data_IF_815990774743
#
_entry.id   IF_815990774743
#
_cell.length_a   1.000
_cell.length_b   1.000
_cell.length_c   1.000
_cell.angle_alpha   90.00
_cell.angle_beta   90.00
_cell.angle_gamma   90.00
#
_symmetry.space_group_name_H-M   'P 1'
#
loop_
_entity.id
_entity.type
_entity.pdbx_description
1 polymer ?
#
# COMPACT_ATOMS: atom_id res chain seq x y z
N UNK A 1 -41.71 -45.34 10.97
CA UNK A 1 -40.13 -45.04 11.49
C UNK A 1 -40.08 -43.40 12.09
N UNK A 2 -39.70 -43.87 13.68
CA UNK A 2 -39.72 -42.32 14.30
C UNK A 2 -37.80 -41.81 13.90
N UNK A 3 -38.23 -40.96 12.97
CA UNK A 3 -37.32 -39.63 12.32
C UNK A 3 -36.75 -39.59 14.11
N UNK A 4 -35.14 -39.88 14.96
CA UNK A 4 -35.19 -38.98 15.71
C UNK A 4 -34.82 -37.83 15.82
N UNK A 5 -35.15 -36.72 16.36
CA UNK A 5 -35.07 -35.44 16.38
C UNK A 5 -33.90 -34.64 16.69
N UNK A 6 -33.14 -34.92 17.75
CA UNK A 6 -32.17 -34.70 17.58
C UNK A 6 -30.60 -34.93 17.05
N UNK A 7 -30.87 -36.39 15.91
CA UNK A 7 -30.06 -36.39 14.97
C UNK A 7 -30.24 -35.65 13.52
N UNK A 8 -31.20 -35.31 13.57
CA UNK A 8 -31.85 -33.84 12.71
C UNK A 8 -31.44 -32.83 12.61
N UNK A 9 -31.50 -32.17 14.24
CA UNK A 9 -30.86 -31.21 14.44
C UNK A 9 -29.37 -30.90 14.81
N UNK A 10 -28.80 -31.89 14.98
CA UNK A 10 -26.82 -31.70 14.92
C UNK A 10 -26.43 -32.29 13.28
N UNK A 11 -27.59 -32.57 12.62
CA UNK A 11 -26.97 -32.63 11.34
C UNK A 11 -26.74 -31.34 10.78
N UNK A 12 -28.28 -30.57 11.61
CA UNK A 12 -28.66 -28.87 10.64
C UNK A 12 -26.97 -28.44 10.86
N UNK A 13 -27.17 -28.39 12.64
CA UNK A 13 -25.64 -27.19 12.54
C UNK A 13 -24.55 -27.74 12.11
N UNK A 14 -24.36 -29.42 11.77
CA UNK A 14 -23.21 -29.48 11.07
C UNK A 14 -23.09 -29.02 10.06
N UNK A 15 -23.74 -29.18 9.17
CA UNK A 15 -24.35 -28.43 7.09
C UNK A 15 -24.06 -26.95 7.54
N UNK A 16 -24.60 -26.08 8.55
CA UNK A 16 -24.68 -24.71 9.08
C UNK A 16 -23.15 -24.72 9.12
N UNK A 17 -22.43 -24.96 10.15
CA UNK A 17 -21.04 -24.50 10.26
C UNK A 17 -20.31 -24.75 9.09
N UNK A 18 -20.36 -25.67 7.94
CA UNK A 18 -19.67 -26.09 6.77
C UNK A 18 -20.32 -24.76 5.90
N UNK A 19 -21.55 -24.37 5.83
CA UNK A 19 -21.63 -23.19 5.00
C UNK A 19 -20.30 -22.23 5.86
N UNK A 20 -20.62 -21.26 6.84
CA UNK A 20 -20.36 -20.31 6.99
C UNK A 20 -18.63 -20.60 7.13
N UNK A 21 -18.53 -21.76 7.20
CA UNK A 21 -16.94 -21.78 6.65
C UNK A 21 -16.55 -21.64 5.51
N UNK A 22 -17.37 -21.53 4.15
CA UNK A 22 -17.22 -21.52 2.70
C UNK A 22 -17.64 -19.93 2.59
N UNK A 23 -18.46 -19.69 3.54
CA UNK A 23 -18.90 -17.90 3.26
C UNK A 23 -17.12 -16.67 4.22
N UNK A 24 -17.21 -17.49 5.07
CA UNK A 24 -15.61 -16.68 5.25
C UNK A 24 -14.30 -16.73 4.62
N UNK A 25 -14.23 -18.62 3.82
CA UNK A 25 -13.52 -18.04 2.33
C UNK A 25 -13.77 -17.51 1.76
N UNK A 26 -14.69 -17.42 1.09
CA UNK A 26 -15.48 -16.59 -0.16
C UNK A 26 -15.03 -15.07 0.46
N UNK A 27 -15.84 -14.54 1.56
CA UNK A 27 -15.14 -13.37 2.19
C UNK A 27 -14.16 -12.79 2.23
N UNK A 28 -12.85 -13.82 2.98
CA UNK A 28 -11.59 -13.19 2.75
C UNK A 28 -11.04 -13.00 1.30
N UNK A 29 -11.26 -14.29 0.58
CA UNK A 29 -10.92 -13.59 -0.99
C UNK A 29 -11.28 -12.71 -1.54
N UNK A 30 -12.83 -12.17 -1.32
CA UNK A 30 -13.35 -10.96 -1.88
C UNK A 30 -12.41 -9.59 -1.31
N UNK A 31 -12.21 -9.50 0.15
CA UNK A 31 -10.80 -8.76 0.79
C UNK A 31 -10.25 -8.63 0.04
N UNK A 32 -9.39 -9.68 -0.17
CA UNK A 32 -7.61 -9.80 -0.71
C UNK A 32 -8.12 -8.87 -1.67
N UNK A 33 -9.12 -8.98 -2.54
CA UNK A 33 -9.44 -8.67 -4.46
C UNK A 33 -9.50 -7.38 -4.08
N UNK A 34 -10.35 -6.69 -3.49
CA UNK A 34 -10.49 -5.28 -2.98
C UNK A 34 -9.27 -4.61 -2.26
N UNK A 35 -8.82 -5.14 -1.41
CA UNK A 35 -7.62 -4.46 -1.42
C UNK A 35 -6.58 -4.17 -1.86
N UNK A 36 -6.56 -4.91 -3.04
CA UNK A 36 -5.28 -5.11 -4.38
C UNK A 36 -6.16 -3.95 -5.41
N UNK A 37 -7.08 -3.96 -5.35
CA UNK A 37 -7.89 -3.24 -6.81
C UNK A 37 -7.54 -1.72 -5.60
N UNK A 38 -8.16 -1.46 -5.02
CA UNK A 38 -7.80 -0.50 -4.46
C UNK A 38 -6.46 0.20 -4.20
N UNK A 39 -5.52 -0.77 -3.72
CA UNK A 39 -3.68 -0.57 -4.07
C UNK A 39 -3.43 0.10 -5.33
N UNK A 40 -3.63 -1.09 -6.25
CA UNK A 40 -4.00 -0.58 -7.85
C UNK A 40 -4.08 0.69 -7.96
N UNK A 41 -5.61 1.07 -7.96
CA UNK A 41 -6.30 2.23 -8.27
C UNK A 41 -5.59 3.29 -7.49
N UNK A 42 -4.97 3.46 -5.85
CA UNK A 42 -4.06 4.24 -5.64
C UNK A 42 -2.77 5.01 -6.69
N UNK A 43 -2.17 3.64 -6.67
CA UNK A 43 -1.31 3.56 -8.26
C UNK A 43 -1.04 4.91 -8.82
N UNK A 44 -2.57 4.02 -9.58
CA UNK A 44 -2.78 4.41 -11.12
C UNK A 44 -2.69 6.21 -10.93
N UNK A 45 -3.83 6.38 -9.81
CA UNK A 45 -4.00 7.86 -9.50
C UNK A 45 -3.19 8.63 -9.11
N UNK A 46 -2.01 8.37 -8.31
CA UNK A 46 -0.46 8.71 -8.36
C UNK A 46 -0.11 9.07 -9.62
N UNK A 47 0.07 7.79 -10.57
CA UNK A 47 0.87 8.39 -11.78
C UNK A 47 0.26 8.86 -12.61
N UNK A 48 -1.33 9.08 -12.54
CA UNK A 48 -2.20 10.21 -13.55
C UNK A 48 -1.85 11.55 -12.92
N UNK A 49 -1.31 11.95 -11.93
CA UNK A 49 -1.15 13.21 -11.24
C UNK A 49 0.03 13.80 -12.25
N UNK A 50 1.56 13.20 -12.85
CA UNK A 50 2.48 13.64 -13.46
C UNK A 50 1.76 13.94 -14.34
N UNK A 51 0.83 13.07 -15.10
CA UNK A 51 0.39 13.36 -16.82
C UNK A 51 -0.63 14.08 -16.88
N UNK A 52 -1.51 14.33 -15.42
CA UNK A 52 -2.84 15.74 -15.36
C UNK A 52 -2.10 16.52 -14.82
N UNK A 53 -1.38 17.08 -14.41
CA UNK A 53 -1.53 18.53 -13.27
C UNK A 53 -0.16 19.15 -13.71
N UNK A 54 -0.69 20.11 -14.42
CA UNK A 54 0.42 20.79 -15.47
C UNK A 54 1.72 21.09 -14.36
N UNK A 55 1.67 21.52 -13.28
CA UNK A 55 3.01 21.68 -12.70
C UNK A 55 3.45 20.85 -11.87
N UNK A 56 3.60 19.98 -11.74
CA UNK A 56 3.87 18.40 -11.24
C UNK A 56 4.64 17.76 -12.30
N UNK A 57 3.97 17.25 -13.95
CA UNK A 57 4.40 17.06 -15.08
C UNK A 57 5.85 18.13 -15.36
N UNK A 58 5.76 19.50 -15.10
CA UNK A 58 6.51 20.28 -15.70
C UNK A 58 7.67 20.36 -14.77
N UNK A 59 7.44 20.10 -13.76
CA UNK A 59 8.74 19.87 -12.49
C UNK A 59 9.31 18.65 -12.64
N UNK A 60 8.34 17.45 -13.18
CA UNK A 60 9.00 16.51 -13.60
C UNK A 60 9.95 16.01 -14.46
N UNK A 61 9.39 17.10 -15.86
CA UNK A 61 10.35 17.21 -16.90
C UNK A 61 11.12 18.06 -16.99
N UNK A 62 11.83 19.68 -15.94
CA UNK A 62 12.60 19.77 -15.29
C UNK A 62 13.79 18.71 -14.81
N UNK A 63 13.45 18.50 -13.83
CA UNK A 63 13.91 17.09 -12.80
C UNK A 63 14.47 16.28 -14.50
N UNK A 64 14.08 15.37 -15.21
CA UNK A 64 14.52 15.03 -16.06
C UNK A 64 15.19 15.38 -16.99
N UNK A 65 15.26 16.38 -17.86
CA UNK A 65 16.28 17.25 -18.66
C UNK A 65 17.53 17.62 -17.74
N UNK A 66 17.69 18.05 -16.69
CA UNK A 66 18.63 18.36 -15.85
C UNK A 66 18.70 19.90 -15.50
N UNK A 67 16.84 20.15 -15.73
CA UNK A 67 16.77 21.91 -15.82
C UNK A 67 16.96 22.46 -14.10
N UNK A 68 17.05 23.88 -14.14
CA UNK A 68 17.28 24.43 -12.79
C UNK A 68 15.21 24.26 -12.91
N UNK A 69 15.21 23.64 -11.19
CA UNK A 69 14.21 23.54 -10.54
C UNK A 69 13.71 25.04 -9.73
N UNK A 70 12.52 25.29 -9.66
CA UNK A 70 12.32 26.36 -9.06
C UNK A 70 11.69 25.89 -7.43
N UNK A 71 11.58 26.38 -6.09
CA UNK A 71 11.42 26.42 -4.76
C UNK A 71 9.67 25.51 -5.38
N UNK A 72 9.19 25.97 -6.11
CA UNK A 72 7.50 25.81 -6.63
C UNK A 72 7.91 24.67 -7.26
N UNK A 73 8.79 24.19 -7.60
CA UNK A 73 9.02 22.67 -8.66
C UNK A 73 9.26 21.69 -7.52
N UNK A 74 10.50 22.10 -6.29
CA UNK A 74 10.57 21.34 -5.84
C UNK A 74 9.59 20.62 -4.66
N UNK A 75 8.63 22.01 -4.50
CA UNK A 75 7.94 21.74 -3.34
C UNK A 75 6.66 20.38 -3.81
N UNK A 76 6.35 20.71 -5.11
CA UNK A 76 5.58 19.81 -5.74
C UNK A 76 6.34 18.05 -5.62
N UNK A 77 7.58 18.35 -6.00
CA UNK A 77 7.64 16.75 -6.09
C UNK A 77 8.05 16.27 -4.44
N UNK A 78 8.16 16.72 -3.49
CA UNK A 78 8.24 16.64 -2.59
C UNK A 78 6.49 15.93 -1.72
N UNK A 79 5.32 17.10 -2.42
CA UNK A 79 4.34 16.78 -1.86
C UNK A 79 3.94 15.12 -2.82
N UNK A 80 4.47 15.33 -3.85
CA UNK A 80 3.89 14.06 -4.76
C UNK A 80 4.75 12.89 -4.10
N UNK A 81 5.89 13.05 -3.48
CA UNK A 81 6.51 11.50 -2.38
C UNK A 81 5.66 11.52 -1.60
N UNK A 82 4.76 12.64 -0.80
CA UNK A 82 4.16 12.58 0.47
C UNK A 82 2.61 11.52 -0.10
N UNK A 83 2.08 11.86 -0.76
CA UNK A 83 1.26 11.13 -1.51
C UNK A 83 1.81 9.89 -1.53
N UNK A 84 2.89 9.43 -2.26
CA UNK A 84 3.52 8.12 -2.69
C UNK A 84 3.56 7.49 -1.46
N UNK A 85 4.06 8.01 -0.49
CA UNK A 85 4.02 7.28 1.38
C UNK A 85 3.15 6.90 1.81
N UNK A 86 2.17 7.93 1.47
CA UNK A 86 0.33 7.35 2.34
C UNK A 86 0.08 6.22 1.75
N UNK A 87 0.25 5.50 0.31
CA UNK A 87 0.01 4.84 -0.57
C UNK A 87 0.67 3.67 0.38
N UNK A 88 2.31 3.75 0.42
CA UNK A 88 3.18 2.70 0.99
C UNK A 88 2.83 2.33 2.51
N UNK A 89 2.35 3.19 3.30
CA UNK A 89 1.90 3.37 4.66
C UNK A 89 0.53 2.49 4.86
N UNK A 90 -0.69 2.38 3.86
CA UNK A 90 -1.54 1.42 3.18
C UNK A 90 -1.34 0.38 3.32
N UNK A 91 -0.68 0.41 2.19
CA UNK A 91 0.22 -0.89 1.52
C UNK A 91 0.91 -1.80 2.75
N UNK A 92 1.28 -1.47 3.61
CA UNK A 92 1.92 -2.41 4.61
C UNK A 92 1.09 -2.31 5.51
N UNK A 93 -0.05 -1.79 6.08
CA UNK A 93 -1.20 -1.67 6.82
C UNK A 93 -1.91 -3.28 6.13
N UNK A 94 -2.33 -3.66 5.02
CA UNK A 94 -2.90 -4.06 4.54
C UNK A 94 -2.23 -5.62 4.14
N UNK A 95 -0.73 -5.67 4.34
CA UNK A 95 0.14 -6.55 4.46
C UNK A 95 0.04 -7.27 6.00
N UNK A 96 0.08 -6.17 6.91
CA UNK A 96 0.13 -6.72 8.37
C UNK A 96 -0.94 -7.24 8.63
N UNK A 97 -2.39 -7.09 8.17
CA UNK A 97 -3.46 -7.50 7.89
C UNK A 97 -4.08 -9.16 7.03
N UNK A 98 -2.75 -9.77 6.59
CA UNK A 98 -2.74 -10.10 5.73
C UNK A 98 -3.63 -10.64 4.41
N UNK A 99 -4.15 -9.06 4.20
CA UNK A 99 -4.66 -8.69 2.96
C UNK A 99 -4.34 -8.74 1.77
N UNK A 100 -3.14 -8.25 1.83
CA UNK A 100 -1.70 -7.91 1.22
C UNK A 100 -0.78 -9.03 0.79
N UNK A 101 -0.59 -9.81 -0.25
CA UNK A 101 0.40 -11.10 -0.23
C UNK A 101 2.01 -10.68 -0.08
N UNK A 102 2.56 -11.40 0.73
CA UNK A 102 4.12 -11.10 0.85
C UNK A 102 5.01 -10.33 -0.68
N UNK A 103 4.49 -10.80 -1.37
CA UNK A 103 5.56 -11.10 -2.99
C UNK A 103 4.86 -9.94 -3.38
N UNK A 104 3.51 -9.53 -2.87
CA UNK A 104 3.32 -7.81 -3.28
C UNK A 104 3.74 -6.56 -2.49
N UNK A 105 4.00 -6.92 -1.35
CA UNK A 105 4.73 -5.77 -0.23
C UNK A 105 5.97 -5.86 -0.88
N UNK A 106 6.94 -6.98 -1.25
CA UNK A 106 8.05 -6.76 -1.49
C UNK A 106 8.23 -5.87 -2.45
N UNK A 107 7.55 -5.41 -3.48
CA UNK A 107 7.42 -4.38 -4.58
C UNK A 107 7.74 -3.63 -4.01
N UNK A 108 6.63 -3.10 -2.80
CA UNK A 108 6.75 -1.49 -2.24
C UNK A 108 8.31 -1.65 -1.88
N UNK A 109 8.44 -2.11 -1.00
CA UNK A 109 10.01 -2.74 -0.16
C UNK A 109 11.13 -2.00 -1.45
N UNK A 110 10.90 -2.99 -2.34
CA UNK A 110 12.18 -2.65 -2.97
C UNK A 110 12.09 -0.94 -4.45
N UNK A 111 10.82 -0.22 -4.59
CA UNK A 111 10.54 1.21 -4.21
C UNK A 111 10.69 1.58 -3.29
N UNK A 112 10.87 1.28 -2.30
CA UNK A 112 10.90 1.70 -1.31
C UNK A 112 12.69 2.54 -1.09
N UNK A 113 13.56 1.66 -1.48
CA UNK A 113 14.53 1.44 -1.63
C UNK A 113 15.18 2.08 -2.37
N UNK A 114 14.81 2.05 -3.60
CA UNK A 114 15.39 2.85 -4.82
C UNK A 114 14.59 4.91 -4.51
N UNK A 115 14.09 4.74 -3.85
CA UNK A 115 13.03 6.12 -3.82
C UNK A 115 14.59 6.96 -2.75
N UNK A 116 14.80 6.11 -1.06
CA UNK A 116 15.94 6.55 -0.47
C UNK A 116 16.68 6.62 -1.01
N UNK A 117 17.35 6.12 -1.98
CA UNK A 117 18.94 6.04 -2.37
C UNK A 117 18.93 6.75 -3.77
N UNK A 118 18.31 7.14 -4.48
CA UNK A 118 18.36 8.11 -5.69
C UNK A 118 17.67 9.12 -5.66
N UNK A 119 15.98 9.18 -5.28
CA UNK A 119 15.26 10.68 -5.08
C UNK A 119 15.67 11.25 -3.80
N UNK A 120 16.43 12.40 -4.27
CA UNK A 120 16.55 13.76 -2.67
C UNK A 120 15.04 13.92 -2.25
N UNK A 121 13.89 14.16 -3.39
CA UNK A 121 12.61 14.32 -2.51
C UNK A 121 11.80 13.68 -2.14
N UNK A 122 12.39 12.26 -2.32
CA UNK A 122 11.79 11.39 -1.32
C UNK A 122 12.68 11.32 0.46
N UNK A 123 14.00 11.48 0.26
CA UNK A 123 14.08 11.76 1.58
C UNK A 123 14.14 13.29 2.59
N UNK A 124 13.64 14.28 1.59
CA UNK A 124 13.05 15.33 1.76
C UNK A 124 12.19 15.35 2.58
N UNK A 125 10.93 14.49 1.89
CA UNK A 125 9.72 14.42 2.12
C UNK A 125 9.80 13.75 3.75
N UNK A 126 10.57 12.52 3.47
CA UNK A 126 10.48 11.63 5.03
C UNK A 126 11.02 12.50 6.51
N UNK A 127 11.69 13.48 5.90
CA UNK A 127 12.68 14.23 6.82
C UNK A 127 11.38 15.17 7.70
N UNK A 128 10.75 15.92 6.71
CA UNK A 128 9.41 16.59 6.50
C UNK A 128 8.36 16.00 7.57
N UNK A 129 7.66 14.83 6.93
CA UNK A 129 6.57 14.48 6.95
C UNK A 129 6.60 12.37 7.49
N UNK A 130 8.02 12.19 7.41
CA UNK A 130 7.94 10.64 8.28
C UNK A 130 7.25 10.83 9.75
N UNK A 131 6.90 11.77 10.35
CA UNK A 131 6.53 11.76 11.91
C UNK A 131 5.10 11.45 11.26
N UNK A 132 4.53 11.89 10.76
CA UNK A 132 2.85 12.00 10.02
C UNK A 132 2.28 10.36 9.54
N UNK A 133 3.41 9.56 9.51
CA UNK A 133 3.12 7.97 9.15
C UNK A 133 2.93 7.15 10.26
N UNK A 134 2.09 6.07 10.40
CA UNK A 134 1.84 5.10 11.18
C UNK A 134 3.53 4.85 12.09
N UNK A 135 3.11 4.50 12.94
CA UNK A 135 4.29 3.99 14.36
C UNK A 135 4.86 2.88 13.08
N UNK A 136 4.26 1.92 13.23
CA UNK A 136 4.77 0.64 12.52
C UNK A 136 4.79 0.36 11.13
N UNK A 137 4.78 1.37 10.20
CA UNK A 137 5.56 1.93 8.98
C UNK A 137 6.28 2.71 9.15
N UNK A 138 7.10 3.52 9.94
CA UNK A 138 8.25 4.44 10.76
C UNK A 138 9.04 3.31 10.92
N UNK A 139 8.93 1.93 11.55
CA UNK A 139 10.05 1.20 12.18
C UNK A 139 10.09 0.35 10.46
N UNK A 140 9.39 -0.39 9.75
CA UNK A 140 9.09 -0.89 8.82
C UNK A 140 10.00 -0.28 7.74
N UNK A 141 9.96 0.81 7.22
CA UNK A 141 10.81 1.96 6.77
C UNK A 141 12.07 1.95 7.44
N UNK A 142 12.38 2.47 8.87
CA UNK A 142 13.83 2.09 9.05
C UNK A 142 14.34 0.42 8.68
N UNK A 143 13.59 -0.22 8.98
CA UNK A 143 14.31 -1.77 9.01
C UNK A 143 14.25 -1.83 7.61
N UNK A 144 13.67 -1.09 6.46
CA UNK A 144 14.22 -0.97 5.13
C UNK A 144 15.78 -0.60 4.95
N UNK A 145 15.73 0.61 5.74
CA UNK A 145 16.93 1.83 5.15
C UNK A 145 18.24 0.87 5.97
N UNK A 146 17.88 -0.03 7.44
CA UNK A 146 19.19 -0.66 7.57
C UNK A 146 19.44 -1.64 7.01
N UNK A 147 19.29 -1.82 5.78
CA UNK A 147 19.46 -3.07 4.53
C UNK A 147 20.18 -2.18 3.60
N UNK A 148 19.97 -0.84 3.51
CA UNK A 148 21.26 0.08 2.69
C UNK A 148 22.39 -0.02 3.04
N UNK A 149 22.90 0.22 4.37
CA UNK A 149 23.79 0.25 5.09
C UNK A 149 24.78 -0.68 5.24
N UNK A 150 24.16 -1.91 5.35
CA UNK A 150 24.71 -3.02 4.99
C UNK A 150 25.69 -3.98 3.74
#
# INVERSE_FOLDING_TARGET
MKINLQWVSTLILLISALFVGLELRQSNAIAKATARQTLNNNDISYLKSYINHEQLSIADHRLKSGDSLTNYDRHQLVAAQHVNFRIFDNAYFQYRSGLLEKEEWQKYQSIIRTLFSENEFAREMWSLYGPNFSVSFQKEVRNILDTLES
#
